data_IF_382269278984
#
_entry.id   IF_382269278984
#
_cell.length_a   1.000
_cell.length_b   1.000
_cell.length_c   1.000
_cell.angle_alpha   90.00
_cell.angle_beta   90.00
_cell.angle_gamma   90.00
#
_symmetry.space_group_name_H-M   'P 1'
#
loop_
_entity.id
_entity.type
_entity.pdbx_description
1 polymer ?
2 non-polymer ?
3 non-polymer ?
4 water ?
#
# COMPACT_ATOMS: atom_id res chain seq x y z
N UNK A 1 7.44 -8.88 16.54
CA UNK A 1 7.86 -8.11 15.40
C UNK A 1 7.68 -6.63 15.68
N UNK A 2 8.56 -5.82 15.12
CA UNK A 2 8.49 -4.39 15.33
C UNK A 2 7.48 -3.68 14.41
N UNK A 3 6.66 -2.81 14.99
CA UNK A 3 5.69 -2.04 14.23
C UNK A 3 5.29 -0.79 14.97
N UNK A 4 4.75 0.16 14.23
CA UNK A 4 4.31 1.41 14.80
C UNK A 4 2.84 1.58 14.56
N UNK A 5 2.16 2.23 15.49
CA UNK A 5 0.74 2.46 15.34
C UNK A 5 0.52 3.82 14.75
N UNK A 6 -0.16 3.87 13.62
CA UNK A 6 -0.46 5.11 12.97
C UNK A 6 -1.92 5.13 12.58
N UNK A 7 -2.44 6.33 12.40
CA UNK A 7 -3.82 6.51 12.03
C UNK A 7 -3.93 7.47 10.87
N UNK A 8 -4.92 7.27 10.04
CA UNK A 8 -5.15 8.12 8.90
C UNK A 8 -6.57 8.53 8.81
N UNK A 9 -6.76 9.78 8.42
CA UNK A 9 -8.05 10.34 8.19
C UNK A 9 -8.41 9.97 6.77
N UNK A 10 -9.63 10.22 6.37
CA UNK A 10 -10.07 9.90 5.04
C UNK A 10 -9.20 10.63 4.03
N UNK A 11 -8.81 9.94 2.96
CA UNK A 11 -7.96 10.51 1.94
C UNK A 11 -8.40 10.22 0.51
N UNK A 12 -8.08 11.14 -0.38
CA UNK A 12 -8.37 10.97 -1.78
C UNK A 12 -7.09 10.51 -2.44
N UNK A 13 -7.16 9.42 -3.18
CA UNK A 13 -5.99 8.86 -3.87
C UNK A 13 -6.17 8.89 -5.37
N UNK A 14 -5.12 9.31 -6.06
CA UNK A 14 -5.13 9.42 -7.51
C UNK A 14 -4.08 8.51 -8.14
N UNK A 15 -4.47 7.76 -9.15
CA UNK A 15 -3.55 6.84 -9.79
C UNK A 15 -4.17 5.89 -10.77
N UNK A 16 -3.58 4.71 -10.89
CA UNK A 16 -4.08 3.70 -11.78
C UNK A 16 -4.27 2.37 -11.07
N UNK A 17 -5.44 1.78 -11.30
CA UNK A 17 -5.77 0.49 -10.72
C UNK A 17 -5.95 -0.59 -11.77
N UNK A 18 -5.26 -1.69 -11.55
CA UNK A 18 -5.36 -2.86 -12.39
C UNK A 18 -5.94 -3.99 -11.55
N UNK A 19 -6.57 -4.97 -12.20
CA UNK A 19 -7.21 -6.08 -11.54
C UNK A 19 -6.68 -7.42 -12.05
N UNK A 20 -6.36 -8.30 -11.11
CA UNK A 20 -5.82 -9.63 -11.38
C UNK A 20 -6.68 -10.72 -10.72
N UNK A 21 -6.52 -11.95 -11.18
CA UNK A 21 -7.35 -13.05 -10.69
C UNK A 21 -7.28 -13.30 -9.21
N UNK A 22 -6.10 -13.23 -8.63
CA UNK A 22 -5.91 -13.47 -7.21
C UNK A 22 -4.58 -12.93 -6.77
N UNK A 23 -4.25 -13.14 -5.50
CA UNK A 23 -3.01 -12.67 -4.95
C UNK A 23 -1.78 -13.21 -5.62
N UNK A 24 -1.79 -14.49 -5.95
CA UNK A 24 -0.65 -15.09 -6.61
C UNK A 24 -0.41 -14.51 -8.00
N UNK A 25 -1.47 -14.35 -8.76
CA UNK A 25 -1.37 -13.80 -10.09
C UNK A 25 -0.89 -12.36 -10.03
N UNK A 26 -1.35 -11.63 -9.03
CA UNK A 26 -0.98 -10.23 -8.87
C UNK A 26 0.51 -10.07 -8.70
N UNK A 27 1.11 -10.95 -7.93
CA UNK A 27 2.54 -10.90 -7.67
C UNK A 27 3.31 -11.12 -8.96
N UNK A 28 2.77 -11.96 -9.83
CA UNK A 28 3.39 -12.20 -11.11
C UNK A 28 3.40 -10.92 -11.97
N UNK A 29 2.33 -10.14 -11.93
CA UNK A 29 2.23 -8.94 -12.75
C UNK A 29 2.53 -7.56 -12.15
N UNK A 30 2.60 -7.44 -10.84
CA UNK A 30 2.80 -6.15 -10.20
C UNK A 30 4.10 -5.47 -10.63
N UNK A 31 5.18 -6.24 -10.70
CA UNK A 31 6.46 -5.67 -11.08
C UNK A 31 6.34 -5.09 -12.48
N UNK A 32 5.64 -5.80 -13.35
CA UNK A 32 5.40 -5.36 -14.70
C UNK A 32 4.57 -4.08 -14.77
N UNK A 33 3.57 -3.97 -13.91
CA UNK A 33 2.70 -2.82 -13.84
C UNK A 33 3.52 -1.60 -13.46
N UNK A 34 4.39 -1.75 -12.48
CA UNK A 34 5.25 -0.67 -12.07
C UNK A 34 6.15 -0.26 -13.23
N UNK A 35 6.70 -1.26 -13.93
CA UNK A 35 7.59 -1.02 -15.06
C UNK A 35 6.86 -0.26 -16.14
N UNK A 36 5.64 -0.64 -16.43
CA UNK A 36 4.85 0.04 -17.44
C UNK A 36 4.53 1.49 -17.03
N UNK A 37 4.21 1.69 -15.75
CA UNK A 37 3.90 3.01 -15.25
C UNK A 37 5.11 3.95 -15.33
N UNK A 38 6.29 3.46 -15.00
CA UNK A 38 7.51 4.27 -15.12
C UNK A 38 7.82 4.61 -16.58
N UNK A 39 7.74 3.61 -17.44
CA UNK A 39 8.04 3.75 -18.85
C UNK A 39 7.14 4.72 -19.57
N UNK A 40 5.87 4.72 -19.23
CA UNK A 40 4.91 5.60 -19.87
C UNK A 40 4.85 6.98 -19.21
N UNK A 41 5.68 7.20 -18.21
CA UNK A 41 5.72 8.46 -17.52
C UNK A 41 4.64 8.70 -16.48
N UNK A 42 3.88 7.66 -16.17
CA UNK A 42 2.82 7.78 -15.19
C UNK A 42 3.34 8.13 -13.82
N UNK A 43 4.42 7.49 -13.40
CA UNK A 43 4.97 7.76 -12.09
C UNK A 43 5.39 9.21 -11.94
N UNK A 44 6.06 9.73 -12.96
CA UNK A 44 6.54 11.11 -12.93
C UNK A 44 5.36 12.05 -12.83
N UNK A 45 4.31 11.78 -13.58
CA UNK A 45 3.13 12.61 -13.56
C UNK A 45 2.43 12.57 -12.19
N UNK A 46 2.31 11.38 -11.61
CA UNK A 46 1.66 11.22 -10.32
C UNK A 46 2.44 11.90 -9.22
N UNK A 47 3.75 11.88 -9.34
CA UNK A 47 4.63 12.50 -8.38
C UNK A 47 4.40 14.02 -8.32
N UNK A 48 4.10 14.64 -9.45
CA UNK A 48 3.85 16.08 -9.50
C UNK A 48 2.64 16.38 -8.67
N UNK A 49 1.61 15.53 -8.76
CA UNK A 49 0.30 15.68 -8.08
C UNK A 49 0.03 15.53 -6.58
N UNK A 50 0.90 14.92 -5.81
CA UNK A 50 0.68 14.66 -4.38
C UNK A 50 0.71 15.93 -3.62
N UNK A 51 -0.33 16.10 -2.83
CA UNK A 51 -0.53 17.28 -2.03
C UNK A 51 0.30 17.21 -0.77
N UNK A 52 0.99 16.10 -0.57
CA UNK A 52 1.83 15.94 0.59
C UNK A 52 1.20 15.26 1.79
N UNK A 53 -0.03 14.79 1.66
CA UNK A 53 -0.68 14.13 2.78
C UNK A 53 0.13 12.92 3.18
N UNK A 54 0.61 12.18 2.19
CA UNK A 54 1.46 11.04 2.45
C UNK A 54 2.69 11.22 1.57
N UNK A 55 3.86 11.01 2.14
CA UNK A 55 5.09 11.20 1.41
C UNK A 55 5.49 9.95 0.68
N UNK A 56 5.36 9.99 -0.63
CA UNK A 56 5.71 8.86 -1.44
C UNK A 56 4.63 8.42 -2.39
N UNK A 57 4.82 7.23 -2.92
CA UNK A 57 3.89 6.63 -3.84
C UNK A 57 3.38 5.40 -3.16
N UNK A 58 2.11 5.11 -3.34
CA UNK A 58 1.53 3.96 -2.71
C UNK A 58 1.21 2.84 -3.66
N UNK A 59 1.43 1.62 -3.20
CA UNK A 59 1.07 0.42 -3.93
C UNK A 59 0.02 -0.26 -3.07
N UNK A 60 -1.24 -0.10 -3.42
CA UNK A 60 -2.32 -0.66 -2.63
C UNK A 60 -2.92 -1.93 -3.17
N UNK A 61 -3.08 -2.90 -2.29
CA UNK A 61 -3.71 -4.15 -2.63
C UNK A 61 -5.15 -3.98 -2.18
N UNK A 62 -6.07 -4.08 -3.12
CA UNK A 62 -7.49 -3.91 -2.88
C UNK A 62 -8.29 -5.16 -3.21
N UNK A 63 -8.95 -5.75 -2.23
CA UNK A 63 -9.74 -6.93 -2.48
C UNK A 63 -10.98 -6.61 -3.27
N UNK A 64 -11.33 -7.44 -4.22
CA UNK A 64 -12.53 -7.23 -4.99
C UNK A 64 -13.57 -8.21 -4.45
N UNK A 65 -14.84 -7.89 -4.66
CA UNK A 65 -15.95 -8.70 -4.16
C UNK A 65 -16.05 -10.12 -4.72
N UNK A 66 -15.63 -10.33 -5.95
CA UNK A 66 -15.72 -11.65 -6.56
C UNK A 66 -14.53 -12.54 -6.29
N UNK A 67 -13.68 -12.13 -5.35
CA UNK A 67 -12.49 -12.87 -4.98
C UNK A 67 -11.22 -12.43 -5.70
N UNK A 68 -11.37 -11.59 -6.70
CA UNK A 68 -10.25 -11.08 -7.46
C UNK A 68 -9.48 -10.04 -6.64
N UNK A 69 -8.24 -9.81 -7.01
CA UNK A 69 -7.39 -8.86 -6.32
C UNK A 69 -6.89 -7.76 -7.23
N UNK A 70 -7.06 -6.53 -6.78
CA UNK A 70 -6.63 -5.35 -7.49
C UNK A 70 -5.43 -4.68 -6.87
N UNK A 71 -4.63 -4.01 -7.70
CA UNK A 71 -3.46 -3.29 -7.26
C UNK A 71 -3.53 -1.90 -7.83
N UNK A 72 -3.32 -0.91 -7.00
CA UNK A 72 -3.36 0.46 -7.44
C UNK A 72 -2.11 1.23 -7.08
N UNK A 73 -1.51 1.84 -8.08
CA UNK A 73 -0.34 2.67 -7.85
C UNK A 73 -0.92 4.08 -7.78
N UNK A 74 -0.69 4.73 -6.66
CA UNK A 74 -1.25 6.05 -6.42
C UNK A 74 -0.53 6.96 -5.42
N UNK A 75 -0.96 8.22 -5.41
CA UNK A 75 -0.47 9.24 -4.50
C UNK A 75 -1.67 9.95 -3.89
N UNK A 76 -1.48 10.57 -2.74
CA UNK A 76 -2.56 11.30 -2.10
C UNK A 76 -2.68 12.61 -2.84
N UNK A 77 -3.82 12.87 -3.43
CA UNK A 77 -4.00 14.06 -4.22
C UNK A 77 -5.24 14.84 -3.94
N UNK A 78 -5.26 16.09 -4.38
CA UNK A 78 -6.42 16.94 -4.21
C UNK A 78 -7.53 16.61 -5.18
N UNK A 79 -8.72 16.71 -4.64
CA UNK A 79 -9.95 16.48 -5.37
C UNK A 79 -10.16 17.49 -6.46
N UNK A 80 -9.73 18.71 -6.19
CA UNK A 80 -9.92 19.81 -7.11
C UNK A 80 -8.92 19.90 -8.25
N UNK A 81 -9.03 18.95 -9.17
CA UNK A 81 -8.21 18.91 -10.37
C UNK A 81 -9.12 18.29 -11.44
N UNK A 82 -8.91 18.54 -12.72
CA UNK A 82 -9.83 17.94 -13.68
C UNK A 82 -9.74 16.44 -13.54
N UNK A 83 -8.52 15.94 -13.60
CA UNK A 83 -8.22 14.55 -13.36
C UNK A 83 -8.99 13.52 -14.20
N UNK A 84 -9.24 13.82 -15.45
CA UNK A 84 -10.01 12.89 -16.27
C UNK A 84 -9.40 11.51 -16.54
N UNK A 85 -8.12 11.45 -16.88
CA UNK A 85 -7.49 10.17 -17.19
C UNK A 85 -7.32 9.14 -16.07
N UNK A 86 -6.98 9.59 -14.88
CA UNK A 86 -6.73 8.72 -13.74
C UNK A 86 -7.89 8.13 -12.94
N UNK A 87 -7.63 7.01 -12.29
CA UNK A 87 -8.59 6.37 -11.43
C UNK A 87 -8.54 7.13 -10.11
N UNK A 88 -9.68 7.33 -9.48
CA UNK A 88 -9.72 8.03 -8.20
C UNK A 88 -10.52 7.25 -7.17
N UNK A 89 -10.01 7.22 -5.94
CA UNK A 89 -10.69 6.54 -4.85
C UNK A 89 -10.52 7.27 -3.55
N UNK A 90 -11.38 6.95 -2.61
CA UNK A 90 -11.35 7.50 -1.29
C UNK A 90 -10.86 6.38 -0.39
N UNK A 91 -9.86 6.64 0.43
CA UNK A 91 -9.38 5.62 1.34
C UNK A 91 -9.95 5.96 2.71
N UNK A 92 -10.82 5.11 3.20
CA UNK A 92 -11.49 5.33 4.47
C UNK A 92 -10.55 5.38 5.63
N UNK A 93 -10.87 6.21 6.60
CA UNK A 93 -10.04 6.39 7.77
C UNK A 93 -9.84 5.07 8.49
N UNK A 94 -8.64 4.86 9.02
CA UNK A 94 -8.34 3.64 9.73
C UNK A 94 -7.10 3.77 10.56
N UNK A 95 -6.91 2.83 11.47
CA UNK A 95 -5.72 2.75 12.27
C UNK A 95 -4.93 1.63 11.62
N UNK A 96 -3.61 1.70 11.69
CA UNK A 96 -2.76 0.70 11.09
C UNK A 96 -1.58 0.23 11.92
N UNK A 97 -1.06 -0.92 11.56
CA UNK A 97 0.14 -1.46 12.12
C UNK A 97 1.10 -1.20 10.97
N UNK A 98 2.15 -0.43 11.21
CA UNK A 98 3.09 -0.09 10.16
C UNK A 98 4.43 -0.77 10.33
N UNK A 99 4.83 -1.52 9.32
CA UNK A 99 6.08 -2.26 9.36
C UNK A 99 7.09 -1.73 8.37
N UNK A 100 8.34 -2.08 8.58
CA UNK A 100 9.40 -1.63 7.71
C UNK A 100 10.19 -2.76 7.06
N UNK A 101 10.52 -2.55 5.81
CA UNK A 101 11.33 -3.49 5.07
C UNK A 101 12.60 -2.77 4.67
N UNK A 102 13.74 -3.27 5.12
CA UNK A 102 15.00 -2.64 4.78
C UNK A 102 15.67 -3.50 3.73
N UNK A 103 15.95 -2.91 2.59
CA UNK A 103 16.59 -3.64 1.53
C UNK A 103 16.21 -3.18 0.16
N UNK A 104 16.75 -3.88 -0.82
CA UNK A 104 16.51 -3.56 -2.21
C UNK A 104 15.13 -4.00 -2.60
N UNK A 105 14.38 -3.12 -3.26
CA UNK A 105 13.05 -3.45 -3.71
C UNK A 105 13.21 -4.27 -4.95
N UNK A 106 12.36 -5.27 -5.16
CA UNK A 106 11.27 -5.58 -4.25
C UNK A 106 11.49 -6.80 -3.37
N UNK A 107 12.64 -7.45 -3.47
CA UNK A 107 12.87 -8.67 -2.71
C UNK A 107 12.77 -8.42 -1.22
N UNK A 108 13.28 -7.31 -0.76
CA UNK A 108 13.22 -6.99 0.65
C UNK A 108 11.77 -6.85 1.07
N UNK A 109 10.95 -6.26 0.21
CA UNK A 109 9.55 -6.08 0.51
C UNK A 109 8.78 -7.39 0.54
N UNK A 110 9.04 -8.27 -0.43
CA UNK A 110 8.36 -9.54 -0.48
C UNK A 110 8.65 -10.38 0.73
N UNK A 111 9.91 -10.47 1.11
CA UNK A 111 10.25 -11.27 2.27
C UNK A 111 9.68 -10.71 3.55
N UNK A 112 9.68 -9.38 3.70
CA UNK A 112 9.16 -8.73 4.91
C UNK A 112 7.68 -9.02 5.08
N UNK A 113 6.91 -9.06 4.01
CA UNK A 113 5.47 -9.28 3.74
C UNK A 113 5.01 -10.69 4.13
N UNK A 114 5.83 -11.67 3.79
CA UNK A 114 5.55 -13.02 4.15
C UNK A 114 5.59 -13.04 5.66
N UNK A 115 6.60 -12.36 6.21
CA UNK A 115 6.78 -12.28 7.64
C UNK A 115 5.62 -11.55 8.31
N UNK A 116 5.18 -10.47 7.69
CA UNK A 116 4.09 -9.69 8.24
C UNK A 116 2.81 -10.50 8.30
N UNK A 117 2.51 -11.19 7.21
CA UNK A 117 1.30 -11.98 7.15
C UNK A 117 1.35 -13.04 8.23
N UNK A 118 2.51 -13.63 8.44
CA UNK A 118 2.64 -14.63 9.46
C UNK A 118 2.39 -14.04 10.84
N UNK A 119 2.95 -12.87 11.11
CA UNK A 119 2.77 -12.22 12.39
C UNK A 119 1.35 -11.80 12.70
N UNK A 120 0.62 -11.31 11.70
CA UNK A 120 -0.74 -10.86 11.91
C UNK A 120 -1.74 -11.99 12.01
N UNK A 121 -1.24 -13.21 11.89
CA UNK A 121 -2.04 -14.41 12.00
C UNK A 121 -2.65 -14.46 13.38
N UNK A 122 -1.95 -13.86 14.34
CA UNK A 122 -2.36 -13.88 15.72
C UNK A 122 -3.32 -12.75 16.11
N UNK A 123 -3.67 -11.94 15.13
CA UNK A 123 -4.54 -10.79 15.35
C UNK A 123 -5.71 -10.83 14.40
N UNK A 124 -6.32 -12.00 14.33
CA UNK A 124 -7.42 -12.26 13.42
C UNK A 124 -8.65 -11.38 13.60
N UNK A 125 -9.01 -11.08 14.84
CA UNK A 125 -10.15 -10.24 15.11
C UNK A 125 -9.86 -8.76 14.93
N UNK A 126 -8.59 -8.43 14.81
CA UNK A 126 -8.18 -7.04 14.67
C UNK A 126 -7.84 -6.57 13.24
N UNK A 127 -7.36 -7.47 12.39
CA UNK A 127 -7.06 -7.13 11.00
C UNK A 127 -8.35 -6.94 10.21
N UNK A 128 -8.31 -6.15 9.16
CA UNK A 128 -9.48 -5.90 8.34
C UNK A 128 -9.22 -6.34 6.89
N UNK A 129 -9.71 -7.54 6.59
CA UNK A 129 -9.55 -8.24 5.31
C UNK A 129 -10.10 -7.53 4.10
N UNK A 130 -11.22 -6.89 4.25
CA UNK A 130 -11.85 -6.21 3.13
C UNK A 130 -11.25 -4.82 2.89
N UNK A 131 -10.43 -4.39 3.83
CA UNK A 131 -9.78 -3.10 3.76
C UNK A 131 -8.45 -3.15 3.01
N UNK A 132 -8.16 -2.12 2.25
CA UNK A 132 -6.90 -2.09 1.50
C UNK A 132 -5.66 -1.97 2.36
N UNK A 133 -4.60 -2.68 2.02
CA UNK A 133 -3.33 -2.56 2.72
C UNK A 133 -2.35 -2.11 1.67
N UNK A 134 -1.30 -1.41 2.08
CA UNK A 134 -0.37 -0.88 1.11
C UNK A 134 1.08 -0.74 1.50
N UNK A 135 1.90 -0.59 0.48
CA UNK A 135 3.32 -0.38 0.58
C UNK A 135 3.51 1.08 0.25
N UNK A 136 4.29 1.77 1.05
CA UNK A 136 4.53 3.17 0.82
C UNK A 136 5.99 3.35 0.45
N UNK A 137 6.26 3.91 -0.71
CA UNK A 137 7.63 4.12 -1.19
C UNK A 137 8.07 5.56 -1.18
N UNK A 138 8.95 5.89 -0.25
CA UNK A 138 9.49 7.23 -0.12
C UNK A 138 10.55 7.52 -1.18
N UNK A 139 10.89 8.80 -1.34
CA UNK A 139 11.92 9.20 -2.29
C UNK A 139 13.24 8.58 -1.85
N UNK A 140 14.04 8.11 -2.79
CA UNK A 140 15.31 7.50 -2.45
C UNK A 140 15.74 6.46 -3.45
N UNK A 141 16.84 5.77 -3.18
CA UNK A 141 17.30 4.76 -4.12
C UNK A 141 16.83 3.43 -3.67
N UNK A 142 15.99 2.85 -4.50
CA UNK A 142 15.37 1.54 -4.27
C UNK A 142 16.40 0.44 -4.18
N UNK A 143 17.47 0.62 -4.93
CA UNK A 143 18.56 -0.34 -5.01
C UNK A 143 19.34 -0.54 -3.72
N UNK A 144 19.48 0.53 -2.97
CA UNK A 144 20.25 0.46 -1.76
C UNK A 144 19.64 -0.51 -0.83
N UNK A 145 20.51 -1.18 -0.09
CA UNK A 145 20.09 -2.18 0.86
C UNK A 145 19.83 -1.52 2.21
N UNK A 146 19.83 -0.20 2.21
CA UNK A 146 19.49 0.57 3.38
C UNK A 146 18.14 1.26 3.15
N UNK A 147 17.56 1.03 1.98
CA UNK A 147 16.26 1.62 1.65
C UNK A 147 15.13 1.04 2.48
N UNK A 148 14.21 1.90 2.88
CA UNK A 148 13.10 1.47 3.68
C UNK A 148 11.75 1.66 3.01
N UNK A 149 11.03 0.55 2.96
CA UNK A 149 9.70 0.51 2.41
C UNK A 149 8.79 0.29 3.60
N UNK A 150 7.70 1.02 3.67
CA UNK A 150 6.76 0.89 4.77
C UNK A 150 5.57 0.07 4.34
N UNK A 151 5.14 -0.83 5.21
CA UNK A 151 4.00 -1.67 4.94
C UNK A 151 2.91 -1.32 5.94
N UNK A 152 1.77 -0.89 5.42
CA UNK A 152 0.66 -0.47 6.25
C UNK A 152 -0.50 -1.46 6.24
N UNK A 153 -0.75 -2.12 7.36
CA UNK A 153 -1.84 -3.07 7.50
C UNK A 153 -2.93 -2.49 8.39
N UNK A 154 -4.14 -2.34 7.86
CA UNK A 154 -5.25 -1.78 8.64
C UNK A 154 -5.78 -2.65 9.78
N UNK A 155 -6.17 -2.03 10.88
CA UNK A 155 -6.71 -2.76 12.02
C UNK A 155 -7.85 -2.05 12.75
N UNK A 156 -8.63 -2.85 13.47
CA UNK A 156 -9.74 -2.39 14.29
C UNK A 156 -9.73 -3.03 15.68
N UNK A 157 -9.90 -2.22 16.71
CA UNK A 157 -9.96 -2.68 18.09
C UNK A 157 -8.72 -3.39 18.60
N UNK A 158 -7.56 -2.99 18.12
CA UNK A 158 -6.29 -3.58 18.48
C UNK A 158 -5.96 -3.43 19.96
N UNK A 159 -6.48 -2.39 20.58
CA UNK A 159 -6.27 -2.09 21.99
C UNK A 159 -6.83 -3.21 22.86
N UNK A 160 -7.88 -3.83 22.39
CA UNK A 160 -8.54 -4.90 23.09
C UNK A 160 -7.84 -6.26 23.04
N UNK A 161 -6.81 -6.38 22.23
CA UNK A 161 -6.10 -7.65 22.10
C UNK A 161 -5.51 -8.01 23.46
N UNK A 162 -5.60 -9.28 23.83
CA UNK A 162 -5.11 -9.74 25.13
C UNK A 162 -3.61 -9.54 25.35
N UNK A 163 -2.84 -9.58 24.29
CA UNK A 163 -1.40 -9.37 24.40
C UNK A 163 -1.08 -7.97 24.88
N UNK A 164 -2.07 -7.09 24.87
CA UNK A 164 -1.86 -5.73 25.30
C UNK A 164 -2.37 -5.45 26.70
N UNK A 165 -2.63 -6.51 27.44
CA UNK A 165 -3.12 -6.40 28.79
C UNK A 165 -2.42 -7.39 29.72
#
# INVERSE_FOLDING_TARGET
MEYQLQQLASLTLVGIKETYENGRQAQQHIAGFWQRCYQEGVIADLQLKNNGDLAGILGLCIPELDGKMSYMIAVTGDNSADIAKYDVITLASSKYMVFEAQGAVPKAVQQKMEEVHHYIHQYQANTVKSAPFFELYQDGDTTSEKYITEIWMPVKGLEHHHHHH
#
